data_IF_815803665351
#
_entry.id   IF_815803665351
#
_cell.length_a   1.000
_cell.length_b   1.000
_cell.length_c   1.000
_cell.angle_alpha   90.00
_cell.angle_beta   90.00
_cell.angle_gamma   90.00
#
_symmetry.space_group_name_H-M   'P 1'
#
loop_
_entity.id
_entity.type
_entity.pdbx_description
1 polymer ?
#
# COMPACT_ATOMS: atom_id res chain seq x y z
N UNK A 1 14.77 9.74 -8.42
CA UNK A 1 15.34 8.90 -7.37
C UNK A 1 14.78 7.62 -7.36
N UNK A 2 15.89 6.81 -8.03
CA UNK A 2 15.26 5.05 -8.34
C UNK A 2 14.74 4.28 -6.94
N UNK A 3 13.63 3.71 -6.99
CA UNK A 3 13.41 2.33 -5.83
C UNK A 3 14.15 2.15 -4.65
N UNK A 4 15.50 1.61 -5.28
CA UNK A 4 17.00 1.24 -4.68
C UNK A 4 16.92 2.80 -3.47
N UNK A 5 17.26 3.66 -3.99
CA UNK A 5 17.43 5.15 -3.62
C UNK A 5 16.88 5.36 -2.40
N UNK A 6 15.33 5.17 -2.83
CA UNK A 6 14.34 5.50 -2.07
C UNK A 6 13.94 4.09 -0.95
N UNK A 7 14.69 2.92 -1.04
CA UNK A 7 14.70 2.09 -0.25
C UNK A 7 15.74 2.15 0.81
N UNK A 8 16.82 2.77 0.17
CA UNK A 8 17.79 3.04 1.89
C UNK A 8 17.21 4.00 1.91
N UNK A 9 16.81 5.36 1.45
CA UNK A 9 16.40 6.11 2.46
C UNK A 9 15.26 6.07 3.26
N UNK A 10 14.45 5.10 3.66
CA UNK A 10 13.91 4.65 4.00
C UNK A 10 13.95 4.19 5.04
N UNK A 11 14.93 2.70 4.73
CA UNK A 11 15.46 2.17 5.58
C UNK A 11 16.44 3.01 7.02
N UNK A 12 17.00 4.12 6.46
CA UNK A 12 17.96 4.76 7.49
C UNK A 12 16.72 5.71 8.11
N UNK A 13 15.88 6.01 7.94
CA UNK A 13 15.00 7.07 8.56
C UNK A 13 14.35 6.03 9.81
N UNK A 14 14.20 4.70 9.45
CA UNK A 14 13.64 3.83 10.75
C UNK A 14 14.93 3.58 11.65
N UNK A 15 15.90 3.56 11.40
CA UNK A 15 17.82 3.53 11.83
C UNK A 15 17.53 4.97 13.14
N UNK A 16 17.18 6.37 12.23
CA UNK A 16 16.90 7.35 12.73
C UNK A 16 16.34 7.34 14.06
N UNK A 17 14.64 6.84 13.52
CA UNK A 17 13.89 6.57 14.54
C UNK A 17 13.98 5.87 15.99
N UNK A 18 14.68 4.90 15.65
CA UNK A 18 15.00 4.08 16.40
C UNK A 18 16.09 4.59 17.31
N UNK A 19 16.95 6.02 16.94
CA UNK A 19 17.97 6.50 17.59
C UNK A 19 18.93 6.09 17.25
N UNK A 20 19.55 5.32 16.40
CA UNK A 20 20.73 4.48 15.89
C UNK A 20 21.29 6.07 14.70
N UNK A 21 22.33 6.47 15.47
CA UNK A 21 22.65 7.70 14.43
C UNK A 21 24.18 7.42 13.63
N UNK A 22 24.35 6.41 13.34
CA UNK A 22 25.71 5.98 12.41
C UNK A 22 25.18 5.24 11.79
N UNK A 23 24.83 4.17 11.62
CA UNK A 23 24.13 3.21 10.14
C UNK A 23 23.21 3.69 9.39
N UNK A 24 22.35 5.06 9.51
CA UNK A 24 21.97 5.88 8.61
C UNK A 24 22.92 6.21 7.53
N UNK A 25 24.17 7.10 7.51
CA UNK A 25 25.11 6.96 6.33
C UNK A 25 25.38 6.24 5.75
N UNK A 26 26.23 4.97 6.54
CA UNK A 26 25.99 3.57 6.23
C UNK A 26 25.33 2.75 4.98
N UNK A 27 24.37 3.28 5.28
CA UNK A 27 23.06 2.53 4.32
C UNK A 27 22.79 3.76 3.08
N UNK A 28 23.29 4.99 2.89
CA UNK A 28 22.51 5.92 2.23
C UNK A 28 23.95 5.74 0.99
N UNK A 29 25.18 5.21 1.99
CA UNK A 29 26.81 5.10 0.84
C UNK A 29 26.66 3.71 0.50
N UNK A 30 26.04 2.81 0.92
CA UNK A 30 25.95 1.19 0.57
C UNK A 30 27.47 0.81 1.31
N UNK A 31 27.88 1.39 2.13
CA UNK A 31 29.71 1.04 2.95
C UNK A 31 29.11 0.39 4.17
N UNK A 32 29.66 -0.72 4.21
CA UNK A 32 29.43 -1.80 5.04
C UNK A 32 28.32 -1.95 6.01
N UNK A 33 27.24 -2.51 5.06
CA UNK A 33 26.32 -3.26 5.35
C UNK A 33 26.31 -4.34 5.67
N UNK A 34 25.57 -4.79 6.35
CA UNK A 34 25.58 -6.31 6.93
C UNK A 34 23.98 -7.35 6.09
N UNK A 35 24.48 -8.77 5.30
CA UNK A 35 23.18 -9.06 4.90
C UNK A 35 21.84 -8.84 5.35
N UNK A 36 21.56 -8.29 6.38
CA UNK A 36 20.52 -8.13 7.38
C UNK A 36 19.82 -6.68 6.10
N UNK A 37 20.53 -5.49 6.30
CA UNK A 37 20.64 -4.32 5.56
C UNK A 37 20.13 -5.02 3.80
N UNK A 38 20.63 -5.72 3.29
CA UNK A 38 20.77 -5.68 1.87
C UNK A 38 19.11 -7.02 2.06
N UNK A 39 18.78 -7.48 2.75
CA UNK A 39 17.47 -8.37 2.50
C UNK A 39 16.78 -7.34 2.64
N UNK A 40 16.90 -6.18 3.68
CA UNK A 40 15.71 -5.09 4.13
C UNK A 40 15.47 -4.13 2.77
N UNK A 41 16.98 -3.80 2.42
CA UNK A 41 16.42 -2.60 0.98
C UNK A 41 16.15 -3.53 0.02
N UNK A 42 15.95 -4.84 -0.35
CA UNK A 42 15.69 -5.44 -1.33
C UNK A 42 14.19 -5.99 -0.95
N UNK A 43 14.05 -6.10 -0.06
CA UNK A 43 12.15 -6.43 0.25
C UNK A 43 11.59 -4.79 0.29
N UNK A 44 12.45 -3.54 0.67
CA UNK A 44 11.71 -2.11 0.76
C UNK A 44 11.81 -2.07 -1.05
N UNK A 45 12.46 -2.38 -1.86
CA UNK A 45 12.61 -1.96 -3.17
C UNK A 45 11.36 -3.00 -3.56
N UNK A 46 11.42 -3.72 -3.69
CA UNK A 46 10.35 -5.23 -4.03
C UNK A 46 8.33 -4.36 -3.64
N UNK A 47 8.61 -3.84 -2.49
CA UNK A 47 7.37 -3.32 -2.33
C UNK A 47 6.96 -2.07 -2.46
N UNK A 48 7.99 -0.86 -2.43
CA UNK A 48 8.20 -0.15 -3.68
C UNK A 48 7.79 -0.30 -5.11
N UNK A 49 8.27 -1.51 -5.93
CA UNK A 49 7.89 -1.57 -7.03
C UNK A 49 6.78 -1.97 -7.35
N UNK A 50 6.34 -3.49 -6.06
CA UNK A 50 4.60 -3.76 -6.01
C UNK A 50 4.04 -2.86 -5.47
N UNK A 51 3.82 -1.66 -4.89
CA UNK A 51 2.61 -0.83 -4.74
C UNK A 51 2.52 -0.31 -6.29
N UNK A 52 1.28 -0.68 -6.68
CA UNK A 52 0.69 -0.25 -7.56
C UNK A 52 0.21 1.06 -7.61
N UNK A 53 0.76 2.00 -8.86
CA UNK A 53 0.42 3.40 -8.84
C UNK A 53 -0.88 3.22 -8.63
N UNK A 54 -1.93 3.95 -7.87
CA UNK A 54 -3.16 4.33 -7.81
C UNK A 54 -3.76 3.07 -7.17
N UNK A 55 -3.99 2.58 -6.14
CA UNK A 55 -5.04 1.96 -5.05
C UNK A 55 -5.38 3.83 -4.44
N UNK A 56 -5.75 4.72 -4.82
CA UNK A 56 -6.59 5.48 -4.22
C UNK A 56 -8.20 4.74 -4.07
N UNK A 57 -8.36 4.57 -2.65
CA UNK A 57 -9.89 4.53 -2.32
C UNK A 57 -10.52 5.93 -2.73
N UNK A 58 -10.67 5.82 -4.25
CA UNK A 58 -12.07 6.97 -4.71
C UNK A 58 -13.61 6.94 -4.02
N UNK A 59 -13.81 7.96 -2.56
CA UNK A 59 -14.95 7.49 -2.14
C UNK A 59 -15.62 7.68 -3.42
N UNK A 60 -17.12 6.59 -3.52
CA UNK A 60 -17.49 6.29 -4.41
C UNK A 60 -19.16 6.91 -3.56
N UNK A 61 -19.62 7.99 -3.90
CA UNK A 61 -21.04 8.34 -3.11
C UNK A 61 -22.01 6.96 -3.79
N UNK A 62 -22.52 6.47 -2.59
CA UNK A 62 -23.26 5.61 -2.46
C UNK A 62 -24.33 5.71 -3.23
N UNK A 63 -24.44 5.04 -4.69
CA UNK A 63 -25.80 5.69 -5.79
C UNK A 63 -26.77 4.83 -4.69
N UNK A 64 -28.44 5.33 -5.22
CA UNK A 64 -29.51 4.44 -4.95
C UNK A 64 -29.46 3.03 -5.69
N UNK A 65 -28.73 3.26 -6.59
CA UNK A 65 -28.81 1.49 -6.91
C UNK A 65 -28.10 0.78 -6.07
N UNK A 66 -26.63 0.70 -5.72
CA UNK A 66 -25.78 0.39 -4.65
C UNK A 66 -26.69 0.11 -3.33
N UNK A 67 -27.47 0.99 -2.99
CA UNK A 67 -28.29 1.05 -1.38
C UNK A 67 -29.20 -0.07 -1.48
N UNK A 68 -29.70 -0.11 -2.68
CA UNK A 68 -30.81 -0.95 -2.81
C UNK A 68 -30.28 -2.33 -2.87
N UNK A 69 -29.17 -2.32 -3.92
CA UNK A 69 -28.55 -3.62 -3.97
C UNK A 69 -28.28 -4.18 -1.93
N UNK A 70 -27.59 -3.42 -1.67
CA UNK A 70 -27.51 -3.71 -0.41
C UNK A 70 -28.57 -4.49 0.80
N UNK A 71 -29.66 -3.60 0.49
CA UNK A 71 -30.80 -3.66 1.41
C UNK A 71 -31.79 -4.96 0.84
N UNK A 72 -31.59 -4.94 -0.50
CA UNK A 72 -32.34 -6.74 -0.72
C UNK A 72 -31.40 -7.83 -0.39
N UNK A 73 -30.37 -7.86 -0.08
CA UNK A 73 -29.22 -8.95 0.41
C UNK A 73 -28.72 -8.74 1.75
N UNK A 74 -29.53 -7.75 2.42
CA UNK A 74 -28.24 -7.92 4.05
C UNK A 74 -29.47 -8.82 5.23
N UNK A 75 -30.10 -9.68 4.44
CA UNK A 75 -30.96 -10.84 5.41
C UNK A 75 -30.01 -11.57 5.76
N UNK A 76 -28.35 -11.66 5.74
CA UNK A 76 -28.08 -12.77 6.91
C UNK A 76 -26.49 -13.17 6.19
N UNK A 77 -25.72 -12.53 5.85
CA UNK A 77 -24.20 -12.92 4.86
C UNK A 77 -23.84 -11.66 4.59
N UNK A 78 -23.10 -10.66 5.43
CA UNK A 78 -22.49 -9.59 4.92
C UNK A 78 -21.59 -9.37 3.78
N UNK A 79 -21.27 -10.74 3.25
CA UNK A 79 -20.46 -10.64 1.76
C UNK A 79 -21.22 -10.43 0.86
N UNK A 80 -22.67 -11.35 0.93
CA UNK A 80 -23.29 -11.59 -0.32
C UNK A 80 -23.82 -10.17 -0.28
N UNK A 81 -24.37 -8.78 0.44
CA UNK A 81 -24.63 -7.67 0.40
C UNK A 81 -22.94 -6.71 -0.29
N UNK A 82 -22.14 -7.43 0.53
CA UNK A 82 -21.56 -6.47 -0.84
C UNK A 82 -21.12 -6.05 -1.98
N UNK A 83 -21.15 -7.85 -2.22
CA UNK A 83 -20.67 -8.52 -3.57
C UNK A 83 -22.17 -7.98 -4.45
N UNK A 84 -23.04 -7.81 -3.94
CA UNK A 84 -24.27 -6.93 -4.95
C UNK A 84 -24.14 -5.48 -4.96
N UNK A 85 -23.43 -4.25 -3.85
CA UNK A 85 -23.17 -3.77 -3.45
C UNK A 85 -22.13 -3.07 -5.03
N UNK A 86 -20.95 -3.88 -4.85
CA UNK A 86 -19.99 -3.88 -5.74
C UNK A 86 -20.87 -4.08 -7.54
N UNK A 87 -21.43 -4.99 -7.79
CA UNK A 87 -21.80 -5.15 -8.78
C UNK A 87 -22.56 -3.72 -9.78
N UNK A 88 -23.90 -3.58 -8.69
CA UNK A 88 -24.43 -2.40 -9.02
C UNK A 88 -23.71 -1.35 -9.21
N UNK A 89 -22.67 -0.94 -8.71
CA UNK A 89 -21.64 0.28 -8.51
C UNK A 89 -21.23 0.84 -10.50
N UNK A 90 -21.76 1.93 -10.70
CA UNK A 90 -21.08 2.82 -12.01
C UNK A 90 -19.86 2.18 -12.44
N UNK A 91 -20.10 1.07 -13.70
CA UNK A 91 -18.42 1.17 -14.33
C UNK A 91 -18.15 2.45 -15.07
N UNK A 92 -17.32 3.36 -15.33
CA UNK A 92 -17.21 4.73 -16.20
C UNK A 92 -17.84 4.79 -17.02
N UNK A 93 -18.46 5.65 -17.50
CA UNK A 93 -19.04 6.26 -18.61
C UNK A 93 -17.82 6.19 -19.46
N UNK A 94 -17.02 6.12 -20.61
CA UNK A 94 -16.33 5.55 -21.46
C UNK A 94 -16.28 7.34 -22.01
#
# INVERSE_FOLDING_TARGET
>A
MDDQQRARELLAQEYERDGITHVPDCIRREAMLTEMEHRAIRAITAALRAAPEGFVMVPVDMTVNMARAFYQHCDGVSQDAWAAVLAARPQGVK
#
